data_IF_826484440103
#
_entry.id   IF_826484440103
#
_cell.length_a   1.000
_cell.length_b   1.000
_cell.length_c   1.000
_cell.angle_alpha   90.00
_cell.angle_beta   90.00
_cell.angle_gamma   90.00
#
_symmetry.space_group_name_H-M   'P 1'
#
loop_
_entity.id
_entity.type
_entity.pdbx_description
1 polymer ?
#
# COMPACT_ATOMS: atom_id res chain seq x y z
N UNK A 1 16.22 1.01 -21.43
CA UNK A 1 17.52 -0.66 -20.68
C UNK A 1 16.00 -0.78 -19.31
N UNK A 2 15.59 -2.10 -19.66
CA UNK A 2 14.71 -2.24 -19.25
C UNK A 2 14.99 -2.89 -17.59
N UNK A 3 14.07 -2.38 -16.50
CA UNK A 3 14.74 -2.31 -15.31
C UNK A 3 13.83 -3.29 -14.23
N UNK A 4 14.28 -4.66 -14.28
CA UNK A 4 13.31 -5.22 -13.23
C UNK A 4 13.91 -4.88 -12.13
N UNK A 5 12.78 -4.35 -10.88
CA UNK A 5 13.17 -5.14 -9.46
C UNK A 5 11.90 -5.22 -9.11
N UNK A 6 11.12 -6.10 -8.56
CA UNK A 6 10.04 -6.62 -8.27
C UNK A 6 8.78 -6.08 -8.24
N UNK A 7 8.26 -6.41 -9.60
CA UNK A 7 6.76 -6.09 -10.22
C UNK A 7 6.07 -5.99 -8.81
N UNK A 8 6.06 -7.25 -7.91
CA UNK A 8 5.43 -7.64 -7.08
C UNK A 8 5.37 -6.49 -5.23
N UNK A 9 6.56 -5.78 -5.28
CA UNK A 9 6.25 -4.93 -4.49
C UNK A 9 5.53 -3.43 -5.29
N UNK A 10 5.58 -2.99 -6.40
CA UNK A 10 4.68 -2.59 -6.69
C UNK A 10 3.13 -2.90 -6.69
N UNK A 11 2.77 -3.86 -7.20
CA UNK A 11 1.55 -4.63 -7.22
C UNK A 11 1.17 -4.78 -6.08
N UNK A 12 1.81 -4.87 -4.82
CA UNK A 12 1.67 -5.48 -3.16
C UNK A 12 1.14 -3.71 -2.87
N UNK A 13 1.93 -2.82 -3.33
CA UNK A 13 1.23 -1.24 -2.94
C UNK A 13 0.37 -0.82 -3.08
N UNK A 14 0.24 -0.73 -4.84
CA UNK A 14 -0.99 -0.69 -5.49
C UNK A 14 -2.38 -1.55 -4.95
N UNK A 15 -2.50 -2.62 -4.82
CA UNK A 15 -3.43 -3.79 -4.53
C UNK A 15 -3.48 -3.26 -3.10
N UNK A 16 -2.71 -3.31 -2.00
CA UNK A 16 -2.65 -2.85 -1.00
C UNK A 16 -3.55 -1.40 -0.41
N UNK A 17 -2.95 -0.11 -1.05
CA UNK A 17 -3.48 1.20 -1.79
C UNK A 17 -5.21 1.28 -1.79
N UNK A 18 -5.45 0.15 -2.79
CA UNK A 18 -6.51 -0.30 -3.49
C UNK A 18 -7.57 -1.12 -2.57
N UNK A 19 -7.18 -1.91 -1.93
CA UNK A 19 -8.12 -3.08 -1.20
C UNK A 19 -8.32 -2.17 0.27
N UNK A 20 -7.60 -1.04 0.28
CA UNK A 20 -7.78 -0.25 1.57
C UNK A 20 -9.27 0.91 1.22
N UNK A 21 -9.07 1.74 0.29
CA UNK A 21 -9.83 2.31 -0.57
C UNK A 21 -10.96 1.88 -0.67
N UNK A 22 -11.47 0.73 -1.33
CA UNK A 22 -12.45 0.13 -1.81
C UNK A 22 -13.16 -0.11 -0.45
N UNK A 23 -12.03 -0.81 0.23
CA UNK A 23 -13.19 -1.63 2.11
C UNK A 23 -13.39 -0.28 2.90
N UNK A 24 -12.90 1.32 2.58
CA UNK A 24 -13.56 2.33 3.18
C UNK A 24 -14.68 2.66 2.57
N UNK A 25 -14.80 2.63 0.88
CA UNK A 25 -15.87 3.21 -0.04
C UNK A 25 -17.10 2.12 0.75
N UNK A 26 -16.64 0.96 0.70
CA UNK A 26 -17.95 -0.18 0.95
C UNK A 26 -18.41 -0.20 2.70
N UNK A 27 -17.49 0.07 3.72
CA UNK A 27 -17.43 0.16 4.87
C UNK A 27 -17.83 1.25 5.58
N UNK A 28 -18.25 2.62 4.93
CA UNK A 28 -18.57 4.19 5.19
C UNK A 28 -19.10 4.03 6.54
N UNK A 29 -20.59 3.47 6.78
CA UNK A 29 -21.24 3.09 7.39
C UNK A 29 -20.89 2.20 8.33
N UNK A 30 -20.24 0.87 8.22
CA UNK A 30 -20.22 -0.11 8.72
C UNK A 30 -18.44 -0.06 9.14
N UNK A 31 -18.01 0.88 9.44
CA UNK A 31 -16.46 1.68 9.93
C UNK A 31 -15.84 -0.05 10.67
N UNK A 32 -16.42 -0.18 11.49
CA UNK A 32 -15.82 -1.45 12.77
C UNK A 32 -15.45 -2.85 12.26
N UNK A 33 -16.72 -3.31 11.13
CA UNK A 33 -16.78 -4.35 10.23
C UNK A 33 -15.34 -4.66 9.02
N UNK A 34 -15.35 -3.63 8.47
CA UNK A 34 -13.97 -2.89 7.61
C UNK A 34 -12.94 -2.94 7.82
N UNK A 35 -12.76 -2.08 9.16
CA UNK A 35 -11.86 -2.23 9.81
C UNK A 35 -11.28 -3.47 10.47
N UNK A 36 -12.05 -4.65 11.09
CA UNK A 36 -11.80 -5.33 11.17
C UNK A 36 -11.11 -6.56 10.03
N UNK A 37 -11.63 -6.42 8.92
CA UNK A 37 -11.26 -6.81 7.69
C UNK A 37 -9.85 -6.50 7.58
N UNK A 38 -9.67 -5.29 7.40
CA UNK A 38 -8.20 -4.17 7.30
C UNK A 38 -7.03 -4.95 8.10
N UNK A 39 -7.43 -5.24 9.77
CA UNK A 39 -6.46 -5.08 10.38
C UNK A 39 -6.01 -7.11 10.47
N UNK A 40 -6.77 -7.84 10.07
CA UNK A 40 -6.46 -9.12 9.47
C UNK A 40 -5.37 -9.37 7.97
N UNK A 41 -5.66 -8.11 7.51
CA UNK A 41 -5.29 -8.01 6.29
C UNK A 41 -3.63 -6.98 6.17
N UNK A 42 -3.31 -6.27 7.01
CA UNK A 42 -2.75 -5.44 7.65
C UNK A 42 -1.26 -5.17 7.18
N UNK A 43 -0.90 -4.50 6.16
CA UNK A 43 0.43 -4.34 5.35
C UNK A 43 1.39 -3.55 5.41
N UNK A 44 0.47 -2.94 6.15
CA UNK A 44 1.55 -1.27 5.90
C UNK A 44 2.93 -1.12 6.51
N UNK A 45 3.06 -1.58 7.51
CA UNK A 45 4.58 -1.60 8.01
C UNK A 45 5.55 -2.54 7.28
N UNK A 46 4.91 -3.65 6.85
CA UNK A 46 5.90 -4.94 5.89
C UNK A 46 6.19 -3.08 4.51
N UNK A 47 5.14 -2.39 3.69
CA UNK A 47 5.13 -1.74 2.96
C UNK A 47 6.35 -0.82 2.99
N UNK A 48 6.14 -0.08 4.47
CA UNK A 48 7.10 0.92 4.86
C UNK A 48 8.32 0.67 5.01
N UNK A 49 8.82 -0.72 5.56
CA UNK A 49 10.16 -0.82 6.54
C UNK A 49 10.37 -1.48 4.41
N UNK A 50 10.00 -1.76 3.18
CA UNK A 50 10.50 -1.73 2.05
C UNK A 50 10.77 -0.33 1.30
N UNK A 51 9.82 0.66 1.53
CA UNK A 51 9.66 2.02 0.73
C UNK A 51 11.00 2.95 1.73
N UNK A 52 10.94 2.67 3.10
CA UNK A 52 12.23 3.79 3.74
C UNK A 52 13.53 3.42 3.03
N UNK A 53 13.82 2.72 2.62
CA UNK A 53 15.41 2.43 2.17
C UNK A 53 15.60 3.25 1.25
N UNK A 54 14.87 4.25 0.96
CA UNK A 54 15.51 5.39 -0.30
C UNK A 54 15.37 6.34 0.85
N UNK A 55 15.56 6.51 2.24
CA UNK A 55 16.19 8.07 2.84
C UNK A 55 17.41 7.55 3.32
N UNK A 56 18.36 9.02 3.52
CA UNK A 56 19.56 9.43 3.62
C UNK A 56 19.16 9.38 5.16
N UNK A 57 19.17 8.30 6.05
CA UNK A 57 18.68 8.58 7.78
C UNK A 57 20.43 9.42 8.28
N UNK A 58 20.26 10.99 8.60
CA UNK A 58 20.63 11.89 9.28
C UNK A 58 20.15 11.59 10.70
N UNK A 59 19.82 10.84 11.25
CA UNK A 59 20.02 10.98 13.05
C UNK A 59 19.91 9.96 13.36
N UNK A 60 20.88 9.64 14.71
CA UNK A 60 21.09 8.64 15.67
C UNK A 60 20.04 8.43 16.81
N UNK A 61 19.12 7.33 16.73
CA UNK A 61 19.49 5.82 17.01
C UNK A 61 18.28 5.00 17.19
N UNK A 62 18.07 4.20 17.21
CA UNK A 62 18.76 2.45 17.57
C UNK A 62 17.97 1.64 16.41
N UNK A 63 18.16 -0.06 16.37
CA UNK A 63 17.94 -0.87 15.95
C UNK A 63 19.18 -0.62 15.05
N UNK A 64 19.98 -0.79 14.85
CA UNK A 64 21.09 0.06 13.85
C UNK A 64 22.46 -1.24 13.26
N UNK A 65 21.57 -2.62 13.36
CA UNK A 65 22.53 -3.39 12.67
C UNK A 65 22.09 -4.42 11.75
N UNK A 66 20.56 -4.29 11.01
CA UNK A 66 20.29 -4.21 10.08
C UNK A 66 20.99 -3.47 8.34
N UNK A 67 21.16 -2.35 9.01
CA UNK A 67 21.49 -1.62 8.17
C UNK A 67 22.63 -1.46 7.17
N UNK A 68 23.69 -2.31 7.44
CA UNK A 68 24.75 -2.65 6.81
C UNK A 68 24.79 -3.13 5.58
N UNK A 69 23.69 -4.35 4.81
CA UNK A 69 23.86 -5.36 4.76
C UNK A 69 22.54 -5.34 3.89
N UNK A 70 21.40 -4.73 3.56
CA UNK A 70 20.77 -4.42 2.43
C UNK A 70 21.55 -3.64 1.40
N UNK A 71 22.39 -3.24 1.71
CA UNK A 71 23.57 -3.22 0.50
C UNK A 71 23.76 -2.26 -0.51
N UNK A 72 24.27 -1.30 -1.06
CA UNK A 72 24.29 -0.77 -1.86
C UNK A 72 24.58 -1.15 -2.78
N UNK A 73 23.40 -0.51 -3.83
CA UNK A 73 23.29 -0.33 -4.86
C UNK A 73 22.73 -1.85 -6.19
N UNK A 74 22.01 -2.10 -5.93
CA UNK A 74 21.19 -2.58 -7.27
C UNK A 74 20.50 -1.62 -8.01
N UNK A 75 21.05 -0.65 -8.11
CA UNK A 75 21.11 0.54 -9.31
C UNK A 75 19.52 1.30 -10.05
N UNK A 76 20.17 2.07 -9.67
CA UNK A 76 18.99 3.26 -10.65
C UNK A 76 17.36 3.02 -10.91
N UNK A 77 16.36 2.64 -10.43
CA UNK A 77 15.05 2.58 -10.66
C UNK A 77 14.06 3.51 -10.49
N UNK A 78 14.43 4.41 -9.81
CA UNK A 78 13.23 5.90 -9.28
C UNK A 78 12.14 5.64 -9.59
N UNK A 79 11.07 4.65 -9.25
CA UNK A 79 9.77 4.46 -9.34
C UNK A 79 8.64 5.38 -9.07
N UNK A 80 9.15 5.94 -7.35
CA UNK A 80 8.57 7.03 -7.21
C UNK A 80 9.44 8.27 -7.05
N UNK A 81 9.20 9.47 -6.85
CA UNK A 81 10.16 10.73 -6.63
C UNK A 81 10.20 10.39 -4.95
N UNK A 82 11.04 11.05 -4.63
CA UNK A 82 11.12 11.42 -2.67
C UNK A 82 9.50 11.82 -2.05
N UNK A 83 9.50 12.89 -2.97
CA UNK A 83 8.07 13.39 -2.38
C UNK A 83 6.42 12.02 -2.56
N UNK A 84 6.78 11.77 -3.81
CA UNK A 84 5.64 10.65 -4.12
C UNK A 84 5.58 9.53 -2.77
N UNK A 85 6.83 9.33 -2.53
CA UNK A 85 7.88 8.20 -1.43
C UNK A 85 7.41 9.11 -0.06
N UNK A 86 7.29 9.93 0.48
CA UNK A 86 6.88 10.54 1.46
C UNK A 86 5.60 11.08 2.29
N UNK A 87 4.83 11.16 0.42
CA UNK A 87 3.52 11.01 1.03
C UNK A 87 2.64 9.57 0.73
N UNK A 88 3.50 8.67 0.62
CA UNK A 88 2.49 7.33 0.15
C UNK A 88 3.15 6.75 2.00
N UNK A 89 4.76 6.71 2.81
CA UNK A 89 4.85 6.51 3.67
C UNK A 89 4.09 7.34 5.02
N UNK A 90 3.74 8.48 4.74
CA UNK A 90 1.95 9.59 5.35
C UNK A 90 0.98 8.44 5.72
N UNK A 91 0.92 7.90 4.51
CA UNK A 91 -0.23 7.63 4.16
C UNK A 91 -0.56 6.01 4.60
N UNK A 92 0.28 5.12 4.76
CA UNK A 92 0.38 3.92 5.40
C UNK A 92 0.46 3.74 6.81
N UNK A 93 1.09 4.95 7.55
CA UNK A 93 1.00 5.13 8.90
C UNK A 93 -0.35 5.89 9.32
N UNK A 94 -1.15 6.55 8.47
CA UNK A 94 -2.58 7.29 8.56
C UNK A 94 -3.81 5.82 8.51
N UNK A 95 -3.31 5.12 7.59
CA UNK A 95 -4.44 3.93 7.75
C UNK A 95 -3.79 3.21 9.60
N UNK A 96 -2.38 3.10 9.72
CA UNK A 96 -2.52 2.34 10.89
C UNK A 96 -3.01 3.10 12.42
N UNK A 97 -3.29 4.62 12.00
CA UNK A 97 -3.73 4.90 12.83
C UNK A 97 -5.68 4.99 12.98
N UNK A 98 -5.91 5.34 11.78
CA UNK A 98 -7.56 4.71 11.52
C UNK A 98 -7.89 3.36 12.23
N UNK A 99 -6.77 2.31 11.79
CA UNK A 99 -7.35 1.24 12.18
C UNK A 99 -7.14 1.01 13.46
N UNK A 100 -6.46 1.82 14.55
CA UNK A 100 -6.77 1.99 15.73
C UNK A 100 -7.77 2.39 16.74
N UNK A 101 -8.93 3.38 15.57
CA UNK A 101 -9.74 4.14 16.23
C UNK A 101 -10.97 3.48 16.09
N UNK A 102 -11.85 3.33 16.96
CA UNK A 102 -12.98 2.69 16.61
C UNK A 102 -14.05 3.56 16.10
N UNK A 103 -13.87 4.57 16.07
CA UNK A 103 -15.00 5.73 15.32
C UNK A 103 -14.64 6.93 15.06
N UNK A 104 -13.72 6.68 13.54
CA UNK A 104 -13.20 8.30 13.33
C UNK A 104 -14.50 8.96 12.28
N UNK A 105 -13.80 10.23 12.42
CA UNK A 105 -15.32 11.33 11.50
C UNK A 105 -15.29 10.61 10.40
N UNK A 106 -16.83 10.20 9.69
CA UNK A 106 -16.90 10.36 8.27
C UNK A 106 -16.22 10.90 7.36
N UNK A 107 -15.91 11.88 7.63
CA UNK A 107 -15.30 13.05 6.67
C UNK A 107 -14.14 12.82 6.41
N UNK A 108 -13.92 12.61 7.40
CA UNK A 108 -11.86 11.91 7.45
C UNK A 108 -11.66 10.73 6.93
N UNK A 109 -12.88 9.56 7.05
CA UNK A 109 -12.53 8.40 5.97
C UNK A 109 -12.70 9.18 4.95
N UNK A 110 -13.38 9.56 4.43
CA UNK A 110 -13.84 10.12 3.01
C UNK A 110 -12.40 10.70 2.27
N UNK A 111 -12.24 11.62 3.01
CA UNK A 111 -10.73 12.61 2.93
C UNK A 111 -9.65 11.25 2.49
N UNK A 112 -9.23 10.46 3.51
CA UNK A 112 -8.25 8.87 3.41
C UNK A 112 -8.22 8.61 2.61
N UNK A 113 -9.70 8.25 1.63
CA UNK A 113 -10.36 7.36 0.99
C UNK A 113 -9.61 8.38 -0.55
N UNK A 114 -10.00 9.57 -0.67
CA UNK A 114 -9.73 10.41 -1.91
C UNK A 114 -8.01 10.29 -1.75
N UNK A 115 -7.29 10.69 -1.08
CA UNK A 115 -6.19 10.25 -0.61
C UNK A 115 -5.47 9.17 -1.53
N UNK A 116 -5.85 7.90 -0.72
CA UNK A 116 -5.88 6.34 -1.35
C UNK A 116 -6.03 6.05 -3.05
N UNK A 117 -7.14 6.43 -3.25
CA UNK A 117 -7.31 6.31 -4.36
C UNK A 117 -6.18 7.84 -5.68
N UNK A 118 -5.69 8.38 -5.10
CA UNK A 118 -4.79 9.24 -5.96
C UNK A 118 -3.22 8.93 -5.65
N UNK A 119 -3.20 8.15 -4.58
CA UNK A 119 -1.80 7.51 -3.92
C UNK A 119 -1.67 6.32 -5.35
N UNK A 120 -2.59 4.92 -5.28
CA UNK A 120 -3.04 3.75 -5.81
C UNK A 120 -3.07 4.15 -7.32
N UNK A 121 -3.28 5.12 -7.77
CA UNK A 121 -3.47 5.44 -9.13
C UNK A 121 -2.26 5.94 -9.80
N UNK A 122 -1.59 6.92 -8.57
CA UNK A 122 -0.06 7.34 -8.74
C UNK A 122 0.85 6.16 -8.64
N UNK A 123 0.97 4.94 -7.81
CA UNK A 123 2.00 3.78 -8.26
C UNK A 123 1.59 2.75 -9.56
N UNK A 124 -0.01 2.96 -10.12
CA UNK A 124 -0.44 2.29 -10.97
C UNK A 124 0.04 2.25 -12.17
N UNK A 125 0.46 3.54 -12.40
CA UNK A 125 1.38 4.56 -13.65
C UNK A 125 2.66 3.90 -13.49
N UNK A 126 3.29 3.66 -12.47
CA UNK A 126 4.50 2.85 -12.39
C UNK A 126 4.32 1.60 -12.82
N UNK A 127 3.16 0.15 -12.87
CA UNK A 127 3.32 -0.45 -12.96
C UNK A 127 3.17 -0.56 -14.57
N UNK A 128 3.94 -2.08 -15.65
CA UNK A 128 3.93 -2.11 -16.70
C UNK A 128 3.44 -3.41 -17.12
N UNK A 129 3.37 -4.10 -16.63
CA UNK A 129 2.82 -5.83 -16.29
C UNK A 129 1.31 -5.66 -16.62
N UNK A 130 -0.05 -5.46 -18.13
CA UNK A 130 -1.11 -5.19 -18.53
C UNK A 130 -2.29 -5.78 -17.27
N UNK A 131 -1.19 -7.09 -17.34
CA UNK A 131 -1.95 -8.42 -16.57
C UNK A 131 -2.44 -8.89 -15.14
N UNK A 132 -0.92 -8.25 -14.73
CA UNK A 132 -0.69 -8.12 -13.68
C UNK A 132 -1.81 -7.18 -12.76
N UNK A 133 -1.44 -5.88 -13.43
CA UNK A 133 -2.72 -4.75 -13.05
C UNK A 133 -4.15 -5.43 -13.21
N UNK A 134 -4.82 -6.13 -13.70
CA UNK A 134 -5.79 -6.64 -14.28
C UNK A 134 -6.57 -7.53 -12.76
N UNK A 135 -5.49 -8.31 -12.54
CA UNK A 135 -5.67 -8.82 -11.13
C UNK A 135 -5.41 -7.84 -9.89
N UNK A 136 -4.81 -6.94 -9.89
CA UNK A 136 -4.88 -6.00 -8.76
C UNK A 136 -5.89 -4.89 -8.85
N UNK A 137 -5.82 -4.89 -9.90
CA UNK A 137 -8.13 -4.07 -10.27
C UNK A 137 -8.91 -4.67 -9.59
N UNK A 138 -8.96 -5.91 -9.29
CA UNK A 138 -9.72 -6.78 -9.04
C UNK A 138 -9.32 -7.40 -7.48
N UNK A 139 -7.97 -6.95 -6.97
CA UNK A 139 -8.16 -6.90 -4.84
C UNK A 139 -8.96 -7.25 -4.31
N UNK A 140 -9.80 -8.30 -3.49
CA UNK A 140 -10.39 -8.10 -2.80
C UNK A 140 -10.47 -7.47 -1.69
N UNK A 141 -11.70 -7.08 -1.48
CA UNK A 141 -11.86 -5.87 -0.35
C UNK A 141 -13.37 -6.60 0.47
N UNK A 142 -13.05 -5.41 1.25
CA UNK A 142 -14.71 -5.58 2.40
C UNK A 142 -15.86 -5.28 1.74
N UNK A 143 -16.40 -6.25 1.82
CA UNK A 143 -17.91 -6.28 1.23
C UNK A 143 -18.26 -6.01 -0.52
N UNK A 144 -17.08 -7.12 -0.95
CA UNK A 144 -17.13 -7.31 -2.57
C UNK A 144 -18.23 -7.95 -2.89
N UNK A 145 -18.77 -8.35 -4.35
CA UNK A 145 -19.83 -8.67 -4.74
C UNK A 145 -19.20 -10.39 -4.89
N UNK A 146 -20.19 -11.35 -4.03
CA UNK A 146 -20.21 -12.98 -3.90
C UNK A 146 -20.11 -13.37 -5.63
N UNK A 147 -20.37 -12.93 -6.46
CA UNK A 147 -20.16 -13.49 -8.00
C UNK A 147 -18.60 -12.31 -8.21
N UNK A 148 -18.36 -12.07 -8.27
CA UNK A 148 -17.12 -11.20 -8.33
C UNK A 148 -16.01 -12.08 -8.49
N UNK A 149 -15.18 -12.23 -9.49
CA UNK A 149 -13.41 -12.47 -8.88
C UNK A 149 -12.66 -11.72 -8.82
N UNK A 150 -12.36 -11.89 -7.72
CA UNK A 150 -11.30 -11.08 -6.35
C UNK A 150 -9.81 -11.86 -6.29
N UNK A 151 -8.67 -11.18 -6.00
CA UNK A 151 -7.79 -12.12 -5.85
C UNK A 151 -7.02 -11.60 -4.56
N UNK A 152 -5.97 -12.12 -3.66
CA UNK A 152 -5.87 -12.05 -2.08
C UNK A 152 -4.30 -11.12 -3.00
N UNK A 153 -3.70 -10.50 -2.09
CA UNK A 153 -2.42 -9.66 -2.24
C UNK A 153 -1.49 -11.00 -2.86
N UNK A 154 -1.54 -11.42 -1.88
CA UNK A 154 -0.71 -12.84 -1.57
C UNK A 154 -0.82 -13.42 -3.22
N UNK A 155 -1.72 -13.51 -3.62
CA UNK A 155 -2.08 -14.40 -4.92
C UNK A 155 -1.86 -13.00 -6.30
N UNK A 156 -2.31 -12.00 -6.28
CA UNK A 156 -1.39 -11.05 -7.07
C UNK A 156 0.21 -11.17 -7.02
N UNK A 157 0.64 -10.79 -5.98
CA UNK A 157 2.12 -11.05 -5.92
C UNK A 157 2.81 -12.41 -6.04
N UNK A 158 2.58 -13.26 -5.72
CA UNK A 158 2.83 -14.72 -5.85
C UNK A 158 3.13 -15.68 -7.11
N UNK A 159 2.23 -14.83 -8.21
CA UNK A 159 2.41 -15.59 -9.14
C UNK A 159 3.62 -14.72 -10.06
#
# INVERSE_FOLDING_TARGET
MNIYYDNKLLLALYSYLRQTELSIDRGLNEWKNARSYLKHRYLADKLIMALAINKTLHQKNTFSKVYCYAYLKLRHKQYLTRQESDTICCLLRTIGSYLSEDSPDRSNLIKLRIELYNAAKLVRKRITNNNRIILADRVEHYNQHLHGTFYSIEEITSL
#
